data_IF_511164272225
#
_entry.id   IF_511164272225
#
_cell.length_a   1.000
_cell.length_b   1.000
_cell.length_c   1.000
_cell.angle_alpha   90.00
_cell.angle_beta   90.00
_cell.angle_gamma   90.00
#
_symmetry.space_group_name_H-M   'P 1'
#
loop_
_entity.id
_entity.type
_entity.pdbx_description
1 polymer ?
#
# COMPACT_ATOMS: atom_id res chain seq x y z
N UNK A 1 -7.79 6.46 -8.18
CA UNK A 1 -8.17 7.31 -9.18
C UNK A 1 -7.04 7.35 -10.37
N UNK A 2 -8.04 7.23 -11.82
CA UNK A 2 -6.42 7.41 -12.76
C UNK A 2 -6.75 8.91 -13.80
N UNK A 3 -5.52 9.31 -13.73
CA UNK A 3 -4.33 10.45 -14.24
C UNK A 3 -4.08 10.13 -15.23
N UNK A 4 -4.01 10.54 -16.46
CA UNK A 4 -3.61 10.59 -17.62
C UNK A 4 -3.10 11.68 -18.77
N UNK A 5 -1.72 11.89 -18.89
CA UNK A 5 -1.32 13.09 -19.59
C UNK A 5 -0.75 13.02 -20.79
N UNK A 6 -1.66 12.88 -22.41
CA UNK A 6 -1.23 12.77 -23.48
C UNK A 6 -0.73 14.00 -24.01
N UNK A 7 0.22 14.49 -24.72
CA UNK A 7 0.77 15.80 -26.14
C UNK A 7 -0.28 16.89 -24.93
N UNK A 8 0.49 16.91 -23.96
CA UNK A 8 -0.14 18.16 -22.99
C UNK A 8 -1.71 18.01 -22.44
N UNK A 9 -2.31 17.50 -22.44
CA UNK A 9 -3.81 17.42 -21.95
C UNK A 9 -3.82 16.55 -21.08
N UNK A 10 -4.17 16.97 -20.23
CA UNK A 10 -4.62 16.24 -18.97
C UNK A 10 -5.94 15.26 -19.42
N UNK A 11 -5.79 14.18 -18.96
CA UNK A 11 -7.38 13.52 -18.85
C UNK A 11 -7.39 12.75 -17.39
N UNK A 12 -8.84 13.05 -16.71
CA UNK A 12 -9.26 12.62 -15.53
C UNK A 12 -10.65 11.69 -15.54
N UNK A 13 -9.88 10.75 -15.43
CA UNK A 13 -11.10 9.10 -16.03
C UNK A 13 -11.71 9.26 -17.20
N UNK A 14 -10.62 9.35 -17.93
CA UNK A 14 -10.87 9.23 -19.71
C UNK A 14 -11.84 10.79 -20.10
N UNK A 15 -11.80 11.72 -19.47
CA UNK A 15 -12.46 12.73 -19.38
C UNK A 15 -10.77 13.96 -19.91
N UNK A 16 -11.31 14.71 -21.05
CA UNK A 16 -10.19 16.02 -20.70
C UNK A 16 -10.78 17.19 -20.23
N UNK A 17 -9.66 17.60 -19.52
CA UNK A 17 -9.49 18.40 -18.68
C UNK A 17 -8.59 19.63 -18.49
N UNK A 18 -9.14 20.72 -18.69
CA UNK A 18 -8.02 22.14 -18.73
C UNK A 18 -8.33 23.12 -17.60
N UNK A 19 -9.13 22.62 -16.82
CA UNK A 19 -9.23 23.21 -15.17
C UNK A 19 -8.36 23.19 -14.41
N UNK A 20 -7.61 23.60 -13.81
CA UNK A 20 -6.54 23.80 -12.80
C UNK A 20 -7.29 23.23 -11.72
N UNK A 21 -7.77 23.83 -10.66
CA UNK A 21 -8.75 23.54 -9.90
C UNK A 21 -8.95 21.90 -10.00
N UNK A 22 -9.46 21.66 -10.78
CA UNK A 22 -9.66 19.81 -10.88
C UNK A 22 -8.73 18.73 -10.89
N UNK A 23 -7.88 19.43 -11.67
CA UNK A 23 -6.63 19.03 -11.94
C UNK A 23 -5.61 18.51 -10.42
N UNK A 24 -5.77 19.71 -10.06
CA UNK A 24 -5.57 19.86 -8.52
C UNK A 24 -5.73 18.84 -7.96
N UNK A 25 -7.11 18.97 -7.30
CA UNK A 25 -7.76 18.15 -6.56
C UNK A 25 -8.13 16.39 -7.15
N UNK A 26 -7.81 16.13 -8.47
CA UNK A 26 -7.86 14.80 -8.78
C UNK A 26 -6.56 14.18 -7.97
N UNK A 27 -4.90 15.14 -8.49
CA UNK A 27 -3.75 14.70 -8.17
C UNK A 27 -3.87 14.46 -6.25
N UNK A 28 -4.54 15.64 -6.05
CA UNK A 28 -4.33 15.35 -4.67
C UNK A 28 -5.30 13.72 -3.75
N UNK A 29 -6.79 13.44 -4.42
CA UNK A 29 -6.67 12.28 -4.24
C UNK A 29 -6.12 11.30 -5.00
N UNK A 30 -5.02 11.29 -5.67
CA UNK A 30 -4.57 10.24 -6.09
C UNK A 30 -3.26 9.92 -5.23
N UNK A 31 -2.58 11.36 -4.34
CA UNK A 31 -1.48 11.15 -3.58
C UNK A 31 -1.85 10.42 -2.01
N UNK A 32 -3.37 10.45 -2.04
CA UNK A 32 -4.20 10.12 -0.73
C UNK A 32 -4.23 8.93 -1.09
N UNK A 33 -4.64 7.96 -2.03
CA UNK A 33 -4.84 6.18 -2.34
C UNK A 33 -3.20 5.95 -2.30
N UNK A 34 -2.34 6.53 -2.80
CA UNK A 34 -1.18 6.08 -2.80
C UNK A 34 -0.62 5.67 -1.30
N UNK A 35 -0.82 6.99 -0.66
CA UNK A 35 -0.30 6.09 0.73
C UNK A 35 -1.26 5.82 1.72
N UNK A 36 -2.66 5.08 1.34
CA UNK A 36 -3.20 4.42 2.29
C UNK A 36 -2.88 2.98 1.53
N UNK A 37 -2.18 2.47 0.56
CA UNK A 37 -2.02 1.53 0.05
C UNK A 37 -0.63 0.78 0.39
N UNK A 38 0.10 1.67 1.33
CA UNK A 38 1.59 2.06 1.78
C UNK A 38 1.40 1.60 3.27
N UNK A 39 0.37 2.12 3.99
CA UNK A 39 0.59 1.79 5.26
C UNK A 39 0.07 -0.06 5.41
N UNK A 40 -0.99 -0.23 4.67
CA UNK A 40 -1.73 -1.45 4.92
C UNK A 40 -0.81 -2.93 4.67
N UNK A 41 0.23 -2.29 3.51
CA UNK A 41 1.05 -2.97 3.56
C UNK A 41 1.97 -3.45 4.54
N UNK A 42 2.58 -2.61 5.69
CA UNK A 42 3.83 -2.86 6.60
C UNK A 42 2.70 -3.75 7.58
N UNK A 43 1.49 -3.25 8.14
CA UNK A 43 1.20 -3.99 9.40
C UNK A 43 0.85 -5.54 8.55
N UNK A 44 0.70 -6.14 7.47
CA UNK A 44 0.84 -7.68 6.58
C UNK A 44 1.99 -8.01 7.01
N UNK A 45 3.53 -7.50 6.60
CA UNK A 45 4.64 -7.79 6.86
C UNK A 45 4.78 -8.21 7.95
N UNK A 46 4.82 -7.30 9.67
CA UNK A 46 4.52 -7.03 10.79
C UNK A 46 3.78 -8.46 11.50
N UNK A 47 3.13 -8.77 11.10
CA UNK A 47 1.92 -9.89 11.34
C UNK A 47 3.10 -11.32 11.41
N UNK A 48 2.92 -11.45 9.92
CA UNK A 48 3.53 -12.40 9.63
C UNK A 48 5.09 -13.05 9.95
N UNK A 49 6.30 -12.09 10.53
CA UNK A 49 7.30 -11.87 10.84
C UNK A 49 7.19 -12.57 12.67
N UNK A 50 5.92 -11.84 13.08
CA UNK A 50 6.04 -12.31 14.80
C UNK A 50 5.32 -13.67 14.93
N UNK A 51 4.50 -14.07 13.64
CA UNK A 51 3.87 -15.59 13.91
C UNK A 51 5.03 -16.53 13.35
N UNK A 52 6.01 -16.40 12.69
CA UNK A 52 7.00 -17.06 12.42
C UNK A 52 8.21 -17.28 13.54
N UNK A 53 8.50 -16.45 14.36
CA UNK A 53 9.34 -16.13 15.80
C UNK A 53 8.48 -16.88 16.67
N UNK A 54 7.44 -17.02 16.97
CA UNK A 54 6.47 -17.64 17.74
C UNK A 54 6.39 -19.22 17.43
N UNK A 55 6.28 -19.54 16.12
CA UNK A 55 6.41 -21.03 15.81
C UNK A 55 7.74 -21.32 15.77
N UNK A 56 8.79 -20.71 15.78
CA UNK A 56 10.18 -21.28 15.77
C UNK A 56 10.68 -21.55 17.39
N UNK A 57 9.98 -20.55 18.13
CA UNK A 57 10.15 -20.84 19.89
C UNK A 57 9.15 -21.85 20.52
N UNK A 58 8.29 -21.97 19.88
CA UNK A 58 7.82 -23.36 20.37
C UNK A 58 8.26 -24.79 19.77
N UNK A 59 8.67 -25.27 18.94
CA UNK A 59 9.66 -26.18 17.98
C UNK A 59 10.69 -26.03 19.12
N UNK A 60 11.55 -25.30 19.77
CA UNK A 60 12.63 -25.61 20.56
C UNK A 60 12.46 -25.43 22.06
N UNK A 61 11.33 -25.22 22.58
CA UNK A 61 10.76 -25.56 23.85
C UNK A 61 10.37 -27.39 23.99
N UNK A 62 9.66 -27.67 22.84
CA UNK A 62 9.56 -29.62 22.71
C UNK A 62 10.79 -29.94 22.85
N UNK A 63 12.04 -29.44 22.25
CA UNK A 63 13.10 -30.55 22.21
C UNK A 63 14.06 -30.80 23.29
N UNK A 64 13.37 -30.03 23.93
CA UNK A 64 14.28 -29.75 25.36
C UNK A 64 13.59 -31.11 27.13
N UNK A 65 13.01 -32.17 26.63
CA UNK A 65 12.55 -33.43 27.01
C UNK A 65 13.60 -34.20 26.49
N UNK A 66 15.05 -34.56 26.92
CA UNK A 66 16.17 -35.50 27.11
C UNK A 66 16.20 -36.07 28.24
N UNK A 67 15.62 -36.93 28.45
CA UNK A 67 16.25 -37.98 29.37
C UNK A 67 15.61 -38.03 31.15
#
# INVERSE_FOLDING_TARGET
>A
MKIEIENGRVFIKGKETTDPVLIGYAVLDYAEELNTNMFENKNNVQIRSKTDQTRALQKKSRGFKTK
#
